data_IF_156367375762
#
_entry.id   IF_156367375762
#
_cell.length_a   1.000
_cell.length_b   1.000
_cell.length_c   1.000
_cell.angle_alpha   90.00
_cell.angle_beta   90.00
_cell.angle_gamma   90.00
#
_symmetry.space_group_name_H-M   'P 1'
#
loop_
_entity.id
_entity.type
_entity.pdbx_description
1 polymer ?
#
# COMPACT_ATOMS: atom_id res chain seq x y z
N UNK A 1 -16.52 -5.44 11.09
CA UNK A 1 -15.97 -4.93 12.37
C UNK A 1 -14.65 -4.02 11.46
N UNK A 2 -14.09 -4.25 10.57
CA UNK A 2 -13.35 -3.27 9.57
C UNK A 2 -14.20 -2.46 9.19
N UNK A 3 -14.42 -1.22 8.60
CA UNK A 3 -14.68 -0.63 7.62
C UNK A 3 -13.88 -0.08 6.39
N UNK A 4 -12.77 -0.26 6.39
CA UNK A 4 -11.86 0.52 5.29
C UNK A 4 -10.51 0.02 6.03
N UNK A 5 -10.34 -0.69 5.04
CA UNK A 5 -9.06 -1.12 5.25
C UNK A 5 -7.36 -0.63 4.14
N UNK A 6 -6.79 0.24 4.96
CA UNK A 6 -5.32 0.67 3.72
C UNK A 6 -4.97 -0.87 3.52
N UNK A 7 -4.40 -0.80 2.34
CA UNK A 7 -3.07 -2.06 1.80
C UNK A 7 -2.16 -1.44 1.29
N UNK A 8 -1.41 -1.39 1.42
CA UNK A 8 0.32 -0.88 1.52
C UNK A 8 0.72 -1.70 0.41
N UNK A 9 0.72 -1.45 -0.97
CA UNK A 9 1.34 -2.40 -2.12
C UNK A 9 3.09 -1.81 -2.22
N UNK A 10 3.89 -2.93 -2.31
CA UNK A 10 5.18 -2.77 -2.57
C UNK A 10 5.67 -2.77 -4.43
N UNK A 11 4.36 -2.88 -5.15
CA UNK A 11 4.82 -2.85 -6.58
C UNK A 11 5.51 -4.20 -6.51
N UNK A 12 5.43 -5.22 -5.91
CA UNK A 12 6.48 -6.70 -5.51
C UNK A 12 5.78 -7.70 -5.67
N UNK A 13 6.56 -8.51 -6.23
CA UNK A 13 6.07 -10.28 -5.69
C UNK A 13 5.62 -10.01 -4.25
N UNK A 14 5.43 -9.76 -3.06
CA UNK A 14 5.17 -9.72 -2.53
C UNK A 14 3.80 -9.34 -2.20
N UNK A 15 3.30 -8.37 -3.27
CA UNK A 15 1.72 -8.19 -3.20
C UNK A 15 0.84 -9.11 -3.68
N UNK A 16 1.04 -10.31 -4.18
CA UNK A 16 0.72 -11.09 -4.47
C UNK A 16 0.22 -12.58 -3.05
N UNK A 17 1.16 -12.41 -2.22
CA UNK A 17 0.17 -12.83 -0.91
C UNK A 17 -0.50 -12.00 -0.02
N UNK A 18 -0.10 -10.64 0.07
CA UNK A 18 -0.85 -10.04 0.74
C UNK A 18 -2.56 -9.41 -0.11
N UNK A 19 -2.59 -9.45 -0.76
CA UNK A 19 -3.62 -9.01 -1.61
C UNK A 19 -4.91 -10.35 -2.01
N UNK A 20 -4.74 -11.49 -2.13
CA UNK A 20 -5.29 -12.54 -1.90
C UNK A 20 -6.27 -12.92 -0.36
N UNK A 21 -5.11 -12.54 0.49
CA UNK A 21 -5.43 -12.30 2.59
C UNK A 21 -6.11 -11.16 2.69
N UNK A 22 -5.72 -10.31 1.93
CA UNK A 22 -6.88 -9.17 2.59
C UNK A 22 -8.05 -8.87 1.87
N UNK A 23 -8.44 -9.48 0.59
CA UNK A 23 -9.62 -9.69 0.05
C UNK A 23 -10.35 -10.72 0.63
N UNK A 24 -10.02 -11.60 1.03
CA UNK A 24 -10.81 -12.85 1.78
C UNK A 24 -11.30 -12.04 3.40
N UNK A 25 -10.29 -11.38 3.97
CA UNK A 25 -10.63 -10.60 5.37
C UNK A 25 -11.58 -9.50 4.79
N UNK A 26 -11.26 -8.87 3.65
CA UNK A 26 -12.94 -7.91 3.48
C UNK A 26 -13.81 -8.33 3.18
N UNK A 27 -13.75 -9.76 2.86
CA UNK A 27 -15.37 -10.25 3.03
C UNK A 27 -16.04 -10.90 3.68
N UNK A 28 -14.80 -11.07 4.63
CA UNK A 28 -15.82 -11.80 5.69
C UNK A 28 -16.06 -10.31 6.44
N UNK A 29 -15.70 -9.31 6.32
CA UNK A 29 -16.05 -7.78 7.20
C UNK A 29 -17.10 -7.07 6.40
N UNK A 30 -16.87 -7.58 5.23
CA UNK A 30 -17.63 -6.32 4.53
C UNK A 30 -17.28 -5.22 4.44
N UNK A 31 -15.67 -5.19 4.13
CA UNK A 31 -14.80 -3.95 4.50
C UNK A 31 -14.38 -3.43 2.77
N UNK A 32 -14.50 -1.94 2.53
CA UNK A 32 -14.04 -1.42 1.88
C UNK A 32 -12.33 -1.40 1.78
N UNK A 33 -11.72 -1.71 0.33
CA UNK A 33 -10.22 -1.19 0.26
C UNK A 33 -9.74 0.01 0.03
N UNK A 34 -8.60 0.24 0.53
CA UNK A 34 -7.86 1.39 -0.68
C UNK A 34 -6.13 0.70 -0.78
N UNK A 35 -6.31 0.74 -1.80
CA UNK A 35 -4.91 0.60 -2.06
C UNK A 35 -3.52 1.38 -2.23
N UNK A 36 -3.11 1.76 -1.58
CA UNK A 36 -1.57 2.43 -1.32
C UNK A 36 -0.43 2.09 -2.27
N UNK A 37 0.01 3.26 -2.91
CA UNK A 37 1.58 2.95 -3.07
C UNK A 37 2.45 4.12 -2.80
N UNK A 38 3.63 4.26 -2.32
CA UNK A 38 4.16 5.18 -1.46
C UNK A 38 5.36 5.51 -3.05
N UNK A 39 5.18 5.96 -3.95
CA UNK A 39 6.51 6.39 -4.87
C UNK A 39 7.61 6.71 -4.33
N UNK A 40 8.75 6.35 -4.64
CA UNK A 40 10.05 6.89 -4.12
C UNK A 40 10.01 8.62 -4.10
N UNK A 41 10.76 8.92 -3.27
CA UNK A 41 10.89 10.48 -3.09
C UNK A 41 11.79 10.81 -3.73
N UNK A 42 13.16 10.35 -4.20
CA UNK A 42 13.46 10.79 -5.65
C UNK A 42 12.87 11.02 -6.77
N UNK A 43 11.80 10.09 -7.03
CA UNK A 43 11.00 10.38 -8.21
C UNK A 43 10.42 10.84 -8.10
N UNK A 44 9.40 11.48 -6.85
CA UNK A 44 8.47 12.54 -6.43
C UNK A 44 9.22 14.08 -6.69
N UNK A 45 10.46 14.31 -5.81
CA UNK A 45 11.01 15.67 -6.35
C UNK A 45 11.83 15.61 -7.55
N UNK A 46 11.89 14.68 -8.31
CA UNK A 46 12.17 15.27 -9.87
C UNK A 46 10.66 15.11 -10.65
N UNK A 47 9.86 14.82 -10.12
CA UNK A 47 8.70 15.57 -10.74
C UNK A 47 8.57 17.11 -10.65
N UNK A 48 8.58 16.93 -9.36
CA UNK A 48 7.94 18.64 -8.67
C UNK A 48 9.14 19.78 -9.60
N UNK A 49 10.45 19.28 -9.49
CA UNK A 49 11.42 20.15 -9.70
C UNK A 49 11.46 20.14 -11.08
N UNK A 50 10.96 19.16 -12.09
CA UNK A 50 10.93 19.72 -13.56
C UNK A 50 9.72 19.73 -13.92
N UNK A 51 9.14 19.83 -13.55
CA UNK A 51 7.35 19.94 -13.85
C UNK A 51 7.25 19.52 -15.39
N UNK A 52 7.45 18.36 -15.10
CA UNK A 52 7.39 17.21 -16.46
C UNK A 52 5.93 16.63 -16.32
N UNK A 53 5.35 16.33 -17.52
CA UNK A 53 4.14 14.86 -17.34
C UNK A 53 5.13 13.95 -16.20
N UNK A 54 3.94 13.46 -15.59
CA UNK A 54 4.10 12.27 -14.95
C UNK A 54 5.46 11.40 -15.65
N UNK A 55 6.23 10.61 -14.84
CA UNK A 55 7.23 9.94 -15.12
C UNK A 55 6.72 8.67 -15.53
N UNK A 56 7.57 7.52 -16.40
CA UNK A 56 7.16 6.59 -16.67
C UNK A 56 6.53 5.52 -15.72
N UNK A 57 8.02 5.53 -14.89
CA UNK A 57 7.63 4.98 -13.40
C UNK A 57 6.21 5.10 -12.55
N UNK A 58 5.49 6.44 -12.77
CA UNK A 58 4.65 6.56 -11.77
C UNK A 58 3.43 6.14 -12.51
N UNK A 59 3.60 6.32 -13.45
CA UNK A 59 2.31 6.09 -14.59
C UNK A 59 2.45 4.36 -14.45
N UNK A 60 3.29 3.73 -14.82
CA UNK A 60 3.97 2.21 -13.99
C UNK A 60 3.05 1.64 -13.13
N UNK A 61 3.29 2.59 -12.13
CA UNK A 61 2.73 2.55 -10.83
C UNK A 61 0.56 2.43 -10.34
N UNK A 62 1.08 3.47 -11.19
CA UNK A 62 -0.76 4.00 -10.94
C UNK A 62 -1.30 3.07 -11.97
N UNK A 63 -0.48 2.39 -13.27
CA UNK A 63 -1.37 1.09 -13.79
C UNK A 63 -1.70 0.38 -12.99
N UNK A 64 -0.68 -0.35 -12.00
CA UNK A 64 -0.52 -1.37 -11.24
C UNK A 64 -1.67 -1.27 -10.34
N UNK A 65 -1.36 0.05 -9.72
CA UNK A 65 -2.71 0.00 -8.74
C UNK A 65 -4.22 -0.14 -9.35
N UNK A 66 -4.30 0.09 -10.21
CA UNK A 66 -5.70 0.01 -11.01
C UNK A 66 -6.01 -1.30 -11.09
N UNK A 67 -4.87 -1.99 -12.14
CA UNK A 67 -5.04 -3.34 -12.61
C UNK A 67 -5.48 -4.04 -11.18
N UNK A 68 -4.60 -4.00 -10.24
CA UNK A 68 -4.99 -4.67 -8.64
C UNK A 68 -6.36 -4.15 -8.11
N UNK A 69 -6.73 -3.04 -8.30
CA UNK A 69 -7.74 -2.52 -7.69
C UNK A 69 -8.95 -3.62 -8.97
N UNK A 70 -9.39 -3.58 -10.04
CA UNK A 70 -10.06 -3.90 -10.71
C UNK A 70 -10.00 -5.68 -10.94
N UNK A 71 -9.36 -6.45 -10.85
CA UNK A 71 -9.42 -7.28 -9.89
C UNK A 71 -10.28 -7.92 -9.06
N UNK A 72 -9.59 -7.02 -7.89
CA UNK A 72 -10.82 -6.94 -6.62
C UNK A 72 -11.84 -6.50 -6.69
N UNK A 73 -12.47 -5.60 -7.83
CA UNK A 73 -13.59 -5.47 -7.93
C UNK A 73 -14.15 -6.48 -8.59
N UNK A 74 -13.27 -7.41 -9.30
CA UNK A 74 -13.88 -8.80 -9.84
C UNK A 74 -14.84 -9.13 -9.51
N UNK A 75 -14.10 -9.76 -7.85
CA UNK A 75 -14.81 -10.01 -6.75
C UNK A 75 -15.41 -9.56 -5.60
N UNK A 76 -16.33 -8.62 -6.11
CA UNK A 76 -17.14 -7.95 -5.46
C UNK A 76 -16.85 -7.07 -4.62
N UNK A 77 -15.90 -6.30 -4.40
CA UNK A 77 -15.25 -5.61 -3.65
C UNK A 77 -15.31 -3.86 -3.64
N UNK A 78 -15.32 -3.47 -2.54
CA UNK A 78 -15.46 -1.92 -2.78
C UNK A 78 -13.80 -1.40 -2.95
N UNK A 79 -13.29 -0.91 -3.71
CA UNK A 79 -11.91 -0.79 -3.70
C UNK A 79 -11.57 0.67 -4.69
N UNK A 80 -10.99 1.38 -3.86
CA UNK A 80 -10.23 3.10 -4.05
C UNK A 80 -8.75 2.45 -4.26
N UNK A 81 -7.90 3.40 -5.05
CA UNK A 81 -6.51 3.57 -5.33
C UNK A 81 -5.95 5.08 -4.46
N UNK A 82 -4.66 4.98 -4.62
CA UNK A 82 -3.99 6.11 -3.75
C UNK A 82 -2.47 5.89 -4.31
N UNK A 83 -2.21 6.74 -5.03
CA UNK A 83 -0.65 6.77 -5.28
C UNK A 83 -0.37 7.86 -4.44
N UNK A 84 0.66 8.16 -3.36
CA UNK A 84 1.33 9.15 -3.20
C UNK A 84 2.49 8.90 -3.14
N UNK A 85 3.52 10.39 -2.81
CA UNK A 85 4.78 10.71 -2.96
C UNK A 85 5.38 11.02 -1.79
N UNK A 86 6.58 10.50 -1.60
CA UNK A 86 7.52 10.81 -0.71
C UNK A 86 7.70 9.83 0.36
N UNK A 87 8.21 10.09 1.48
CA UNK A 87 8.40 9.45 2.52
C UNK A 87 7.58 7.92 2.88
N UNK A 88 7.15 6.48 2.44
CA UNK A 88 6.62 5.56 2.82
C UNK A 88 5.63 5.83 3.96
N UNK A 89 6.07 5.61 5.17
CA UNK A 89 5.41 5.51 6.11
C UNK A 89 4.74 6.93 6.55
N UNK A 90 5.29 7.94 6.39
CA UNK A 90 4.10 9.17 6.36
C UNK A 90 3.04 9.22 5.41
N UNK A 91 3.15 8.22 4.10
CA UNK A 91 2.62 8.53 3.04
C UNK A 91 0.89 7.34 3.43
N UNK A 92 1.53 6.33 3.98
CA UNK A 92 0.74 5.25 4.79
C UNK A 92 -0.09 5.75 5.40
N UNK A 93 0.80 6.65 6.82
CA UNK A 93 -0.22 6.92 7.93
C UNK A 93 -0.96 8.07 7.69
N UNK A 94 -0.58 9.03 6.32
CA UNK A 94 -1.53 10.20 5.78
C UNK A 94 -2.68 9.46 5.48
N UNK A 95 -2.44 8.73 4.85
CA UNK A 95 -3.65 7.98 3.38
C UNK A 95 -4.91 7.24 4.68
N UNK A 96 -3.96 6.52 5.58
CA UNK A 96 -5.09 5.86 6.61
C UNK A 96 -5.74 6.86 7.40
N UNK A 97 -5.13 8.06 7.33
CA UNK A 97 -6.02 9.22 8.66
C UNK A 97 -7.11 9.64 7.57
N UNK A 98 -6.84 9.99 6.38
CA UNK A 98 -7.26 11.13 5.34
C UNK A 98 -8.94 10.64 4.49
N UNK A 99 -8.54 8.95 4.55
CA UNK A 99 -9.25 8.27 4.37
C UNK A 99 -10.05 7.42 5.34
N UNK A 100 -9.99 7.85 6.14
CA UNK A 100 -10.81 7.13 7.44
C UNK A 100 -10.62 5.60 7.45
N UNK A 101 -9.45 4.73 7.16
CA UNK A 101 -9.49 3.75 7.18
C UNK A 101 -9.33 3.12 8.44
N UNK A 102 -9.50 2.11 8.66
CA UNK A 102 -9.64 1.31 10.45
C UNK A 102 -8.63 0.55 10.75
N UNK A 103 -7.71 -0.68 9.84
CA UNK A 103 -6.85 -0.81 9.62
C UNK A 103 -5.91 -0.87 8.70
N UNK A 104 -4.65 -1.14 8.79
CA UNK A 104 -3.05 -0.77 8.22
C UNK A 104 -2.72 -2.23 7.94
N UNK A 105 -2.92 -2.88 6.24
CA UNK A 105 -2.54 -4.11 6.04
C UNK A 105 -1.16 -4.08 5.26
N UNK A 106 -0.14 -4.81 5.68
CA UNK A 106 1.88 -4.60 5.24
C UNK A 106 2.03 -6.23 4.96
N UNK A 107 3.03 -5.74 4.45
CA UNK A 107 3.99 -6.98 4.01
C UNK A 107 5.17 -7.40 4.95
N UNK A 108 4.70 -7.93 5.46
CA UNK A 108 6.80 -8.10 6.22
C UNK A 108 7.31 -9.32 5.51
N UNK A 109 8.62 -9.25 5.34
CA UNK A 109 9.69 -9.83 4.20
C UNK A 109 10.38 -10.30 5.55
N UNK A 110 10.75 -11.49 4.79
CA UNK A 110 11.92 -12.28 5.94
C UNK A 110 13.16 -11.88 5.55
N UNK A 111 14.39 -11.57 6.42
CA UNK A 111 15.56 -11.03 6.39
C UNK A 111 16.38 -11.14 5.68
N UNK A 112 16.21 -11.45 4.29
CA UNK A 112 16.81 -11.84 3.23
C UNK A 112 16.89 -11.02 2.64
N UNK A 113 16.09 -9.72 2.40
CA UNK A 113 16.58 -9.10 0.48
C UNK A 113 16.38 -7.73 1.51
N UNK A 114 17.62 -7.51 0.21
CA UNK A 114 18.25 -6.13 0.48
C UNK A 114 17.05 -5.16 0.11
N UNK A 115 16.29 -5.44 -0.56
CA UNK A 115 15.23 -4.07 -0.02
C UNK A 115 14.88 -3.79 1.13
N UNK A 116 14.95 -4.72 1.99
CA UNK A 116 14.05 -4.88 2.82
C UNK A 116 14.35 -4.08 4.20
N UNK A 117 15.95 -3.32 4.19
CA UNK A 117 15.84 -2.50 4.74
C UNK A 117 15.03 -0.87 4.99
N UNK A 118 14.95 -0.71 3.60
CA UNK A 118 13.57 0.35 3.92
C UNK A 118 12.26 0.14 4.31
N UNK A 119 12.20 -1.30 3.45
CA UNK A 119 10.31 -1.74 4.07
C UNK A 119 10.20 -2.17 5.23
N UNK A 120 11.46 -2.17 6.04
CA UNK A 120 11.78 -2.86 7.65
C UNK A 120 11.40 -1.44 8.59
N UNK A 121 12.09 -0.70 8.12
CA UNK A 121 12.05 0.53 8.61
C UNK A 121 10.44 1.51 8.30
N UNK A 122 10.03 1.76 7.40
CA UNK A 122 8.64 1.54 7.30
C UNK A 122 7.88 1.07 7.91
N UNK A 123 7.91 -0.27 8.29
CA UNK A 123 7.38 -1.17 9.04
C UNK A 123 6.89 -0.78 10.48
N UNK A 124 8.65 -0.44 10.90
CA UNK A 124 8.45 0.17 12.50
C UNK A 124 8.00 1.46 12.41
N UNK A 125 8.46 2.19 11.70
CA UNK A 125 7.55 3.77 12.10
C UNK A 125 6.01 3.79 12.00
N UNK A 126 5.60 2.94 11.01
CA UNK A 126 3.45 3.04 11.30
C UNK A 126 3.36 2.24 12.14
N UNK A 127 4.19 1.21 12.69
CA UNK A 127 3.35 0.57 14.00
C UNK A 127 3.67 1.48 15.29
N UNK A 128 4.60 2.04 14.91
CA UNK A 128 4.98 2.75 16.34
C UNK A 128 3.66 4.02 16.40
N UNK A 129 3.62 4.60 14.81
CA UNK A 129 3.05 6.26 15.04
C UNK A 129 1.21 5.91 14.77
N UNK A 130 0.94 4.48 14.22
CA UNK A 130 -0.79 4.29 13.60
C UNK A 130 -1.41 3.77 15.05
N UNK A 131 -2.08 5.04 14.79
CA UNK A 131 -3.73 4.91 15.62
C UNK A 131 -4.68 3.65 15.64
N UNK A 132 -4.15 3.37 14.50
CA UNK A 132 -5.39 1.74 13.92
C UNK A 132 -4.53 0.75 14.33
N UNK A 133 -4.93 -0.52 14.42
CA UNK A 133 -4.07 -2.30 13.94
C UNK A 133 -3.36 -1.75 13.07
N UNK A 134 -2.32 -2.57 12.98
CA UNK A 134 -1.59 -3.14 11.64
C UNK A 134 -1.33 -4.33 11.57
N UNK A 135 -1.63 -4.96 10.70
CA UNK A 135 -1.88 -6.65 9.84
C UNK A 135 -0.27 -6.64 9.24
N UNK A 136 0.28 -7.29 9.85
CA UNK A 136 1.49 -8.05 9.03
C UNK A 136 1.54 -9.52 8.39
N UNK A 137 1.12 -9.39 7.06
CA UNK A 137 1.19 -10.72 6.22
C UNK A 137 2.56 -10.85 5.98
N UNK A 138 3.36 -12.11 6.24
CA UNK A 138 4.30 -12.60 5.73
C UNK A 138 4.92 -13.16 4.88
N UNK A 139 5.26 -12.21 3.72
CA UNK A 139 5.47 -12.26 2.14
C UNK A 139 6.13 -13.63 2.20
N UNK A 140 5.80 -14.75 1.20
CA UNK A 140 6.31 -16.09 0.85
C UNK A 140 8.03 -15.71 0.82
N UNK A 141 8.91 -17.20 0.36
CA UNK A 141 10.15 -17.13 0.56
C UNK A 141 10.64 -16.74 -0.98
#
# INVERSE_FOLDING_TARGET
MYHKILVALENSRADQTLLPHIADLAKLHGSGLLLVHVADGYVARNYEQLKLAESQEMKDDRAYLESSAESLRARGLKVDTFLALGDPAEGILKAAQDRQCDLIAMTAHGHRLLGDLLFGSTINEVRHKAQVPVLLVRAGK
#
